data_IF_637977545044
#
_entry.id   IF_637977545044
#
_cell.length_a   1.000
_cell.length_b   1.000
_cell.length_c   1.000
_cell.angle_alpha   90.00
_cell.angle_beta   90.00
_cell.angle_gamma   90.00
#
_symmetry.space_group_name_H-M   'P 1'
#
loop_
_entity.id
_entity.type
_entity.pdbx_description
1 polymer ?
#
# COMPACT_ATOMS: atom_id res chain seq x y z
N UNK A 1 16.59 -4.97 2.24
CA UNK A 1 16.64 -4.08 1.65
C UNK A 1 15.53 -4.54 0.10
N UNK A 2 16.20 -5.21 -0.46
CA UNK A 2 15.88 -5.57 -1.97
C UNK A 2 14.13 -6.17 -1.85
N UNK A 3 14.47 -7.51 -0.94
CA UNK A 3 13.12 -7.83 -0.69
C UNK A 3 12.08 -7.01 0.25
N UNK A 4 12.56 -6.28 0.58
CA UNK A 4 11.38 -5.52 1.08
C UNK A 4 10.96 -4.53 0.58
N UNK A 5 11.49 -3.83 0.05
CA UNK A 5 11.20 -2.78 -1.45
C UNK A 5 10.18 -3.68 -2.32
N UNK A 6 10.49 -4.99 -3.20
CA UNK A 6 9.55 -5.20 -3.85
C UNK A 6 8.53 -5.94 -2.95
N UNK A 7 8.68 -6.35 -1.83
CA UNK A 7 7.32 -6.85 -1.49
C UNK A 7 6.26 -5.78 -0.48
N UNK A 8 6.70 -4.13 -0.59
CA UNK A 8 5.84 -3.19 -0.49
C UNK A 8 5.17 -2.42 -1.52
N UNK A 9 5.75 -2.85 -2.90
CA UNK A 9 4.70 -2.84 -4.49
C UNK A 9 3.86 -3.86 -4.54
N UNK A 10 4.63 -4.75 -4.47
CA UNK A 10 3.69 -6.28 -5.37
C UNK A 10 2.97 -6.68 -4.32
N UNK A 11 2.92 -6.74 -2.69
CA UNK A 11 1.64 -6.78 -1.90
C UNK A 11 0.50 -6.43 -2.31
N UNK A 12 0.82 -4.65 -2.06
CA UNK A 12 -0.61 -3.75 -2.36
C UNK A 12 -0.61 -3.52 -4.00
N UNK A 13 -0.38 -4.05 -4.90
CA UNK A 13 -0.58 -3.80 -5.93
C UNK A 13 -1.23 -5.37 -6.34
N UNK A 14 -1.36 -6.41 -5.80
CA UNK A 14 -1.83 -7.73 -5.65
C UNK A 14 -3.53 -7.61 -5.38
N UNK A 15 -3.13 -6.72 -3.70
CA UNK A 15 -4.41 -6.49 -3.43
C UNK A 15 -5.18 -5.82 -4.11
N UNK A 16 -4.80 -4.53 -5.21
CA UNK A 16 -5.36 -3.83 -6.03
C UNK A 16 -6.01 -4.20 -6.76
N UNK A 17 -5.48 -5.43 -7.64
CA UNK A 17 -6.17 -6.12 -8.42
C UNK A 17 -7.02 -7.21 -7.92
N UNK A 18 -6.80 -7.49 -7.11
CA UNK A 18 -7.94 -8.09 -6.01
C UNK A 18 -9.43 -7.12 -6.28
N UNK A 19 -9.07 -6.21 -5.46
CA UNK A 19 -10.30 -5.07 -5.28
C UNK A 19 -11.22 -5.23 -6.65
N UNK A 20 -10.03 -4.50 -7.93
CA UNK A 20 -10.72 -4.12 -8.74
C UNK A 20 -11.49 -5.62 -9.90
N UNK A 21 -11.23 -7.07 -9.33
CA UNK A 21 -11.90 -7.78 -9.61
C UNK A 21 -13.10 -8.11 -9.41
N UNK A 22 -13.44 -8.06 -7.98
CA UNK A 22 -14.30 -8.16 -7.03
C UNK A 22 -14.32 -7.61 -5.66
N UNK A 23 -14.36 -6.65 -5.34
CA UNK A 23 -14.20 -6.16 -4.38
C UNK A 23 -15.28 -6.27 -2.84
N UNK A 24 -16.37 -7.56 -3.19
CA UNK A 24 -17.32 -7.89 -2.73
C UNK A 24 -16.68 -8.70 -2.00
N UNK A 25 -16.35 -9.88 -2.17
CA UNK A 25 -15.40 -10.84 -2.70
C UNK A 25 -14.31 -10.40 -1.18
N UNK A 26 -13.55 -9.68 -2.02
CA UNK A 26 -12.13 -9.37 -1.54
C UNK A 26 -12.44 -8.48 0.36
N UNK A 27 -13.26 -7.75 0.08
CA UNK A 27 -13.50 -7.48 1.37
C UNK A 27 -14.26 -8.30 2.02
N UNK A 28 -15.17 -9.19 2.07
CA UNK A 28 -15.60 -10.26 3.16
C UNK A 28 -13.99 -11.39 3.03
N UNK A 29 -13.56 -11.39 2.63
CA UNK A 29 -12.49 -12.86 2.78
C UNK A 29 -11.27 -11.39 3.88
N UNK A 30 -10.85 -10.57 3.13
CA UNK A 30 -10.20 -9.75 4.15
C UNK A 30 -10.49 -9.53 5.77
N UNK A 31 -12.14 -9.65 6.12
CA UNK A 31 -12.77 -9.49 7.28
C UNK A 31 -12.67 -10.69 7.91
N UNK A 32 -12.50 -11.92 7.19
CA UNK A 32 -12.45 -13.39 7.92
C UNK A 32 -11.04 -13.46 8.07
N UNK A 33 -10.27 -12.91 7.31
CA UNK A 33 -8.30 -12.96 7.63
C UNK A 33 -8.21 -12.50 9.16
N UNK A 34 -8.82 -11.10 9.15
CA UNK A 34 -8.60 -10.33 9.94
C UNK A 34 -9.14 -10.05 11.54
N UNK A 35 -10.49 -10.86 11.67
CA UNK A 35 -11.35 -10.51 12.18
C UNK A 35 -11.90 -11.99 12.77
N UNK A 36 -12.34 -12.48 13.81
CA UNK A 36 -13.00 -13.32 14.09
C UNK A 36 -14.79 -12.96 14.83
N UNK A 37 -15.18 -11.81 14.35
CA UNK A 37 -16.34 -11.69 14.65
C UNK A 37 -17.33 -10.90 13.54
N UNK A 38 -18.71 -10.95 13.59
CA UNK A 38 -19.36 -10.34 12.26
C UNK A 38 -19.65 -9.08 12.67
N UNK A 39 -19.06 -8.15 12.97
CA UNK A 39 -19.59 -6.66 13.16
C UNK A 39 -19.63 -6.12 11.80
N UNK A 40 -18.64 -5.94 11.31
CA UNK A 40 -18.67 -5.57 9.53
C UNK A 40 -19.76 -6.07 8.83
N UNK A 41 -21.36 -7.00 9.13
CA UNK A 41 -22.26 -7.17 8.92
C UNK A 41 -23.41 -6.49 9.82
N UNK A 42 -23.14 -4.88 8.77
CA UNK A 42 -24.30 -4.05 9.16
C UNK A 42 -25.96 -4.22 8.69
N UNK A 43 -26.65 -4.22 9.52
CA UNK A 43 -27.77 -3.96 9.31
C UNK A 43 -28.37 -2.76 9.03
N UNK A 44 -29.05 -2.10 7.60
CA UNK A 44 -29.68 -0.86 7.83
C UNK A 44 -30.71 -0.75 8.59
N UNK A 45 -32.05 -1.31 9.23
CA UNK A 45 -32.67 -1.21 10.44
C UNK A 45 -31.83 -0.51 11.63
N UNK A 46 -30.98 -2.06 12.47
CA UNK A 46 -30.42 -1.20 13.71
C UNK A 46 -29.02 -0.68 13.66
N UNK A 47 -28.36 -0.45 12.36
CA UNK A 47 -27.21 0.14 12.19
C UNK A 47 -27.11 1.67 11.00
N UNK A 48 -27.37 2.49 11.51
CA UNK A 48 -27.95 3.08 10.37
C UNK A 48 -26.06 4.01 9.64
N UNK A 49 -25.05 3.60 10.60
CA UNK A 49 -24.04 3.98 9.89
C UNK A 49 -23.24 3.50 8.36
N UNK A 50 -23.96 2.46 8.25
CA UNK A 50 -24.09 2.13 6.67
C UNK A 50 -24.76 2.87 6.00
N UNK A 51 -25.76 3.47 5.84
CA UNK A 51 -26.05 4.91 5.42
C UNK A 51 -25.08 5.81 5.12
N UNK A 52 -23.99 6.17 6.15
CA UNK A 52 -23.10 6.83 6.00
C UNK A 52 -21.91 6.39 5.17
N UNK A 53 -21.40 5.29 5.46
CA UNK A 53 -20.23 4.51 5.74
C UNK A 53 -20.70 2.90 4.19
N UNK A 54 -21.17 3.71 3.04
CA UNK A 54 -21.60 2.71 2.12
C UNK A 54 -20.44 1.66 1.58
N UNK A 55 -20.40 0.53 0.78
CA UNK A 55 -19.62 -0.51 0.38
C UNK A 55 -18.60 0.55 -0.31
N UNK A 56 -18.86 0.69 -1.39
CA UNK A 56 -18.17 2.55 -2.16
C UNK A 56 -17.49 3.08 -1.43
N UNK A 57 -17.52 3.43 -0.47
CA UNK A 57 -16.83 4.87 1.08
C UNK A 57 -15.41 3.56 0.88
N UNK A 58 -15.74 2.79 1.53
CA UNK A 58 -15.06 1.45 2.07
C UNK A 58 -13.88 1.36 0.78
N UNK A 59 -14.01 0.96 -0.44
CA UNK A 59 -13.43 0.71 -1.40
C UNK A 59 -12.50 2.04 -2.35
N UNK A 60 -12.90 3.08 -1.57
CA UNK A 60 -12.07 4.55 -2.24
C UNK A 60 -11.15 4.62 -1.03
N UNK A 61 -11.39 4.11 0.40
CA UNK A 61 -10.80 4.45 1.52
C UNK A 61 -9.53 3.24 0.49
N UNK A 62 -9.38 2.33 0.29
CA UNK A 62 -8.98 0.73 -0.06
C UNK A 62 -8.12 1.24 -0.75
N UNK A 63 -8.56 1.80 -2.01
CA UNK A 63 -7.72 2.38 -3.25
C UNK A 63 -6.73 3.56 -2.83
N UNK A 64 -6.94 4.71 -1.83
CA UNK A 64 -6.37 5.44 -1.41
C UNK A 64 -4.94 4.77 -0.75
N UNK A 65 -5.60 4.43 0.68
CA UNK A 65 -4.00 3.57 1.26
C UNK A 65 -3.34 3.03 0.10
N UNK A 66 -3.69 2.16 -0.49
CA UNK A 66 -2.92 1.25 -1.38
C UNK A 66 -1.76 2.47 -2.37
N UNK A 67 -2.66 3.60 -2.82
CA UNK A 67 -2.03 4.59 -3.86
C UNK A 67 -1.17 5.22 -2.96
N UNK A 68 -1.30 5.75 -1.39
CA UNK A 68 0.03 6.31 -0.55
C UNK A 68 0.98 5.23 -0.57
N UNK A 69 0.54 3.74 -0.33
CA UNK A 69 1.84 3.33 -0.08
C UNK A 69 2.80 3.14 -1.31
N UNK A 70 2.00 2.99 -2.17
CA UNK A 70 2.73 2.88 -3.62
C UNK A 70 3.65 4.25 -3.58
N UNK A 71 3.42 5.42 -3.78
CA UNK A 71 3.71 6.32 -3.78
C UNK A 71 4.94 6.78 -3.03
N UNK A 72 4.46 6.39 -1.77
CA UNK A 72 5.63 6.47 -0.48
C UNK A 72 6.19 5.71 -0.87
N UNK A 73 6.60 4.33 -1.41
CA UNK A 73 7.66 3.92 -1.34
C UNK A 73 8.50 3.80 -3.07
N UNK A 74 7.78 4.63 -3.84
CA UNK A 74 8.08 5.66 -4.72
C UNK A 74 8.87 6.50 -4.54
N UNK A 75 8.44 7.01 -3.71
CA UNK A 75 9.18 8.68 -3.40
C UNK A 75 10.87 8.24 -2.57
N UNK A 76 10.48 7.24 -1.95
CA UNK A 76 11.96 6.19 -1.12
C UNK A 76 12.79 5.50 -1.93
N UNK A 77 12.40 5.41 -3.08
CA UNK A 77 13.40 4.64 -3.56
C UNK A 77 13.79 5.85 -4.66
N UNK A 78 13.50 6.95 -5.53
CA UNK A 78 13.99 7.78 -5.96
C UNK A 78 14.92 8.76 -4.99
N UNK A 79 14.47 8.83 -3.76
CA UNK A 79 15.22 9.73 -2.84
C UNK A 79 16.23 8.49 -2.74
N UNK A 80 16.13 7.23 -2.17
CA UNK A 80 17.52 6.61 -2.11
C UNK A 80 18.62 6.47 -3.58
N UNK A 81 17.65 6.13 -4.39
CA UNK A 81 18.95 6.19 -5.33
C UNK A 81 19.85 7.87 -5.78
N UNK A 82 18.98 8.76 -5.27
CA UNK A 82 19.25 9.98 -5.53
C UNK A 82 20.41 10.00 -4.22
N UNK A 83 20.52 9.47 -3.18
CA UNK A 83 21.45 9.69 -2.09
C UNK A 83 22.79 8.76 -2.71
N UNK A 84 22.15 7.76 -3.05
CA UNK A 84 23.40 6.70 -3.35
C UNK A 84 23.90 7.15 -4.57
N UNK A 85 23.07 8.06 -5.56
CA UNK A 85 24.29 8.35 -6.47
C UNK A 85 25.38 9.87 -6.18
N UNK A 86 24.60 10.65 -5.46
CA UNK A 86 25.86 11.45 -4.78
C UNK A 86 26.93 11.03 -4.05
N UNK A 87 26.83 10.29 -3.08
CA UNK A 87 27.78 9.66 -2.19
C UNK A 87 28.97 8.63 -3.10
N UNK A 88 28.62 8.05 -3.79
CA UNK A 88 29.23 6.91 -4.87
C UNK A 88 30.35 7.71 -5.97
N UNK A 89 29.25 9.26 -6.31
CA UNK A 89 30.15 9.93 -7.19
C UNK A 89 31.27 10.59 -6.45
N UNK A 90 31.09 10.80 -4.90
CA UNK A 90 31.91 11.26 -4.32
C UNK A 90 33.33 10.37 -3.80
N UNK A 91 32.58 9.34 -3.80
CA UNK A 91 33.91 8.28 -2.99
C UNK A 91 35.13 7.61 -4.17
N UNK A 92 34.49 7.63 -5.31
CA UNK A 92 35.01 7.43 -6.67
C UNK A 92 36.02 8.74 -7.29
N UNK A 93 35.33 9.89 -6.89
CA UNK A 93 36.20 11.06 -7.08
C UNK A 93 37.69 11.46 -6.17
N UNK A 94 37.24 10.93 -4.76
CA UNK A 94 38.24 10.66 -3.81
C UNK A 94 39.55 9.33 -3.94
N UNK A 95 39.13 7.78 -4.51
CA UNK A 95 40.16 7.01 -5.16
C UNK A 95 40.84 7.90 -5.99
N UNK A 96 40.45 8.56 -6.90
CA UNK A 96 41.02 9.33 -8.25
C UNK A 96 42.31 10.04 -7.67
N UNK A 97 41.83 11.00 -6.32
CA UNK A 97 42.65 11.79 -5.86
C UNK A 97 43.42 11.13 -5.29
N UNK A 98 44.62 10.23 -5.73
CA UNK A 98 45.80 9.84 -4.74
C UNK A 98 46.64 10.89 -5.50
N UNK A 99 47.18 12.18 -5.06
CA UNK A 99 48.53 12.79 -5.21
C UNK A 99 49.02 13.06 -3.94
#
# INVERSE_FOLDING_TARGET
>A
LLASSITAIVLPSLTAIALAIDFDTAFVVFHKMFFNNDYWLFNPATDPVISILPATFFLHCALLIIFIIILGSFILALTYNHIRKHFHIKYRKIENLKI
#
